data_IF_282561971083
#
_entry.id   IF_282561971083
#
_cell.length_a   1.000
_cell.length_b   1.000
_cell.length_c   1.000
_cell.angle_alpha   90.00
_cell.angle_beta   90.00
_cell.angle_gamma   90.00
#
_symmetry.space_group_name_H-M   'P 1'
#
loop_
_entity.id
_entity.type
_entity.pdbx_description
1 polymer ?
#
# COMPACT_ATOMS: atom_id res chain seq x y z
N UNK A 1 37.44 -9.99 32.65
CA UNK A 1 37.33 -10.58 31.00
C UNK A 1 36.26 -10.68 29.81
N UNK A 2 36.87 -9.69 28.79
CA UNK A 2 36.03 -9.55 28.22
C UNK A 2 35.99 -10.07 26.65
N UNK A 3 34.55 -10.53 26.99
CA UNK A 3 34.03 -11.28 26.03
C UNK A 3 34.12 -10.30 24.33
N UNK A 4 34.89 -10.61 23.69
CA UNK A 4 34.93 -10.17 22.64
C UNK A 4 33.86 -10.87 21.53
N UNK A 5 33.01 -9.73 20.72
CA UNK A 5 31.71 -10.61 20.05
C UNK A 5 32.04 -11.13 19.04
N UNK A 6 31.69 -12.36 18.38
CA UNK A 6 32.59 -12.82 17.08
C UNK A 6 31.40 -11.39 15.75
N UNK A 7 32.53 -11.22 14.68
CA UNK A 7 31.91 -10.43 13.68
C UNK A 7 30.60 -10.89 13.25
N UNK A 8 30.31 -12.56 13.02
CA UNK A 8 28.90 -12.93 13.00
C UNK A 8 28.13 -12.55 13.97
N UNK A 9 27.92 -12.30 15.30
CA UNK A 9 27.44 -11.82 15.95
C UNK A 9 26.53 -10.42 16.07
N UNK A 10 28.01 -9.85 15.56
CA UNK A 10 27.48 -7.93 14.94
C UNK A 10 27.02 -8.14 13.63
N UNK A 11 26.83 -9.31 12.99
CA UNK A 11 26.61 -9.24 11.22
C UNK A 11 24.81 -9.32 12.08
N UNK A 12 24.73 -10.34 12.81
CA UNK A 12 23.08 -10.75 13.33
C UNK A 12 22.35 -9.77 14.11
N UNK A 13 23.03 -9.10 14.89
CA UNK A 13 22.52 -7.74 15.34
C UNK A 13 22.00 -6.89 14.60
N UNK A 14 22.94 -6.56 13.76
CA UNK A 14 22.57 -5.85 12.78
C UNK A 14 21.63 -5.92 11.16
N UNK A 15 21.66 -6.98 10.74
CA UNK A 15 20.60 -7.71 9.96
C UNK A 15 18.76 -8.11 10.79
N UNK A 16 19.42 -8.22 11.72
CA UNK A 16 18.13 -8.74 12.56
C UNK A 16 16.96 -7.74 12.53
N UNK A 17 17.24 -5.82 12.27
CA UNK A 17 16.68 -5.14 12.04
C UNK A 17 16.82 -4.86 10.44
N UNK A 18 16.66 -5.69 9.52
CA UNK A 18 16.98 -5.52 8.06
C UNK A 18 15.88 -6.66 7.21
N UNK A 19 15.53 -7.26 8.21
CA UNK A 19 13.70 -7.87 7.90
C UNK A 19 12.95 -7.12 8.66
N UNK A 20 12.74 -6.36 7.59
CA UNK A 20 11.21 -5.56 7.28
C UNK A 20 9.90 -6.00 8.92
N UNK A 21 10.15 -5.67 9.75
CA UNK A 21 8.78 -6.06 10.90
C UNK A 21 7.52 -6.18 10.06
N UNK A 22 7.04 -7.40 10.61
CA UNK A 22 5.51 -7.09 9.85
C UNK A 22 4.77 -6.54 9.92
N UNK A 23 4.55 -5.54 10.79
CA UNK A 23 4.05 -4.10 11.10
C UNK A 23 4.61 -2.98 9.89
N UNK A 24 6.08 -2.84 9.58
CA UNK A 24 6.84 -2.57 8.52
C UNK A 24 6.23 -2.74 7.23
N UNK A 25 6.17 -4.05 7.23
CA UNK A 25 5.60 -5.27 5.40
C UNK A 25 4.24 -4.23 5.35
N UNK A 26 3.28 -4.43 6.42
CA UNK A 26 1.94 -4.33 6.46
C UNK A 26 2.11 -3.00 5.84
N UNK A 27 2.66 -1.92 6.53
CA UNK A 27 2.79 -0.54 6.19
C UNK A 27 2.93 -0.02 4.59
N UNK A 28 3.86 -1.10 4.50
CA UNK A 28 4.65 -0.67 2.77
C UNK A 28 3.67 -1.51 2.18
N UNK A 29 2.64 -2.67 2.25
CA UNK A 29 1.27 -3.08 1.56
C UNK A 29 0.80 -2.17 1.25
N UNK A 30 0.07 -0.97 2.48
CA UNK A 30 -1.13 -0.89 2.75
C UNK A 30 -0.81 0.76 1.82
N UNK A 31 0.52 1.08 1.84
CA UNK A 31 0.89 2.41 0.67
C UNK A 31 1.02 2.17 -0.51
N UNK A 32 1.47 1.12 -1.18
CA UNK A 32 1.31 0.31 -2.33
C UNK A 32 -0.04 0.48 -2.58
N UNK A 33 -1.05 -0.12 -1.72
CA UNK A 33 -2.36 -0.21 -2.46
C UNK A 33 -2.97 1.00 -2.52
N UNK A 34 -2.29 2.08 -1.34
CA UNK A 34 -3.04 3.31 -1.51
C UNK A 34 -2.98 4.07 -2.90
N UNK A 35 -1.94 4.38 -3.12
CA UNK A 35 -0.88 4.57 -4.17
C UNK A 35 -1.95 4.29 -5.41
N UNK A 36 -1.54 2.38 -5.60
CA UNK A 36 -2.33 2.14 -6.56
C UNK A 36 -3.86 2.22 -6.93
N UNK A 37 -4.82 2.64 -5.91
CA UNK A 37 -5.99 2.85 -5.72
C UNK A 37 -6.85 4.16 -6.30
N UNK A 38 -5.27 5.09 -5.70
CA UNK A 38 -5.03 6.58 -6.39
C UNK A 38 -4.87 6.61 -7.73
N UNK A 39 -3.80 6.04 -8.45
CA UNK A 39 -3.94 6.15 -9.54
C UNK A 39 -5.18 5.56 -10.38
N UNK A 40 -5.96 4.60 -10.07
CA UNK A 40 -6.94 4.02 -10.69
C UNK A 40 -7.98 4.89 -10.95
N UNK A 41 -8.28 5.87 -9.72
CA UNK A 41 -9.52 6.87 -9.65
C UNK A 41 -8.96 7.59 -10.06
N UNK A 42 -7.97 8.44 -10.22
CA UNK A 42 -7.12 9.64 -11.34
C UNK A 42 -7.56 9.41 -12.70
N UNK A 43 -7.14 7.94 -13.12
CA UNK A 43 -7.39 7.76 -14.22
C UNK A 43 -9.06 7.74 -14.96
N UNK A 44 -9.73 7.03 -14.02
CA UNK A 44 -11.22 7.16 -14.49
C UNK A 44 -11.51 8.67 -14.41
N UNK A 45 -11.90 9.07 -13.54
CA UNK A 45 -11.88 10.92 -13.53
C UNK A 45 -11.27 11.28 -14.47
N UNK A 46 -10.22 11.49 -14.91
CA UNK A 46 -9.93 12.02 -16.06
C UNK A 46 -10.11 11.49 -17.15
N UNK A 47 -11.20 10.38 -18.04
CA UNK A 47 -11.84 9.58 -18.40
C UNK A 47 -10.47 8.58 -19.83
N UNK A 48 -9.60 8.58 -18.90
CA UNK A 48 -8.94 7.45 -19.66
C UNK A 48 -9.51 6.19 -19.77
N UNK A 49 -10.53 5.80 -18.80
CA UNK A 49 -10.90 4.66 -18.80
C UNK A 49 -12.25 4.55 -18.46
N UNK A 50 -13.37 3.71 -18.92
CA UNK A 50 -14.68 3.34 -18.12
C UNK A 50 -15.03 2.67 -17.16
N UNK A 51 -15.47 3.07 -16.52
CA UNK A 51 -15.76 2.98 -15.23
C UNK A 51 -15.68 1.12 -14.96
N UNK A 52 -16.07 0.23 -15.97
CA UNK A 52 -16.07 -1.29 -16.50
C UNK A 52 -14.65 -1.92 -15.96
N UNK A 53 -13.95 -0.63 -16.81
CA UNK A 53 -12.50 -1.04 -16.48
C UNK A 53 -11.74 -0.81 -15.31
N UNK A 54 -12.43 0.26 -14.40
CA UNK A 54 -12.36 0.41 -12.82
C UNK A 54 -12.42 -0.81 -12.45
N UNK A 55 -13.60 -1.41 -12.64
CA UNK A 55 -13.86 -2.47 -11.63
C UNK A 55 -12.95 -3.72 -11.76
N UNK A 56 -12.64 -3.90 -13.60
CA UNK A 56 -11.85 -4.95 -13.96
C UNK A 56 -10.53 -4.81 -12.48
N UNK A 57 -10.14 -3.97 -13.04
CA UNK A 57 -8.62 -3.50 -11.83
C UNK A 57 -9.02 -3.73 -10.68
N UNK A 58 -9.88 -2.95 -9.80
CA UNK A 58 -10.53 -3.47 -8.36
C UNK A 58 -10.54 -5.32 -7.89
N UNK A 59 -10.83 -6.11 -8.88
CA UNK A 59 -11.28 -7.16 -8.73
C UNK A 59 -10.04 -8.08 -8.74
N UNK A 60 -8.91 -7.47 -9.38
CA UNK A 60 -7.39 -8.34 -9.53
C UNK A 60 -7.06 -7.74 -7.88
N UNK A 61 -7.47 -7.07 -7.31
CA UNK A 61 -7.14 -7.06 -5.70
C UNK A 61 -7.19 -7.94 -4.65
N UNK A 62 -6.16 -7.91 -4.04
CA UNK A 62 -6.53 -9.50 -3.65
C UNK A 62 -7.53 -9.83 -2.10
N UNK A 63 -8.26 -10.33 -2.23
CA UNK A 63 -9.41 -10.51 -1.31
C UNK A 63 -8.85 -10.14 -0.19
N UNK A 64 -7.89 -9.74 0.79
CA UNK A 64 -7.47 -9.82 1.76
C UNK A 64 -7.70 -8.55 2.28
N UNK A 65 -7.41 -7.62 0.73
CA UNK A 65 -6.81 -6.46 0.43
C UNK A 65 -8.03 -5.31 0.16
N UNK A 66 -9.35 -6.16 -0.73
CA UNK A 66 -10.44 -5.24 -1.09
C UNK A 66 -10.96 -4.65 -0.54
N UNK A 67 -11.26 -4.87 0.78
CA UNK A 67 -12.10 -3.74 1.54
C UNK A 67 -11.68 -2.53 1.79
N UNK A 68 -10.10 -2.82 2.36
CA UNK A 68 -9.14 -1.51 2.31
C UNK A 68 -8.95 -1.16 1.16
N UNK A 69 -9.09 -1.43 -0.05
CA UNK A 69 -9.36 -0.69 -1.65
C UNK A 69 -10.46 0.04 -2.10
N UNK A 70 -11.46 -0.69 -1.74
CA UNK A 70 -13.13 0.27 -1.62
C UNK A 70 -12.84 1.47 -0.55
N UNK A 71 -12.45 0.80 0.76
CA UNK A 71 -12.01 2.27 1.51
C UNK A 71 -11.55 3.83 1.13
N UNK A 72 -10.42 3.12 0.26
CA UNK A 72 -9.22 4.21 -0.42
C UNK A 72 -10.34 4.66 -1.57
N UNK A 73 -11.06 3.85 -2.17
CA UNK A 73 -11.50 4.53 -3.77
C UNK A 73 -12.80 5.31 -3.14
N UNK A 74 -13.28 5.03 -2.54
CA UNK A 74 -14.59 5.92 -1.95
C UNK A 74 -13.65 7.43 -0.92
N UNK A 75 -12.71 6.98 -0.48
CA UNK A 75 -11.83 8.91 -0.21
C UNK A 75 -11.77 9.15 -1.04
N UNK A 76 -11.21 8.96 -2.12
CA UNK A 76 -10.62 9.75 -3.18
C UNK A 76 -11.45 9.98 -4.13
N UNK A 77 -12.89 9.29 -4.67
CA UNK A 77 -13.85 9.91 -5.05
C UNK A 77 -14.39 10.97 -4.41
N UNK A 78 -15.21 11.04 -2.53
CA UNK A 78 -15.64 11.51 -1.80
C UNK A 78 -14.80 13.13 -1.88
N UNK A 79 -13.21 13.05 -1.87
CA UNK A 79 -12.25 14.06 -1.65
C UNK A 79 -12.85 15.52 -2.90
N UNK A 80 -13.16 14.46 -4.31
CA UNK A 80 -13.11 15.49 -5.53
C UNK A 80 -14.70 15.99 -5.65
N UNK A 81 -15.49 14.99 -4.85
CA UNK A 81 -16.84 16.04 -4.49
C UNK A 81 -17.16 16.91 -3.98
N UNK A 82 -15.91 17.17 -2.96
CA UNK A 82 -16.42 18.43 -1.92
C UNK A 82 -15.59 19.21 -2.29
N UNK A 83 -15.60 19.85 -3.58
CA UNK A 83 -14.96 20.92 -3.91
C UNK A 83 -15.88 21.25 -5.36
N UNK A 84 -17.24 21.85 -5.44
CA UNK A 84 -17.77 22.96 -6.12
C UNK A 84 -18.75 23.63 -5.58
N UNK A 85 -18.07 23.88 -4.32
CA UNK A 85 -18.56 25.12 -3.66
C UNK A 85 -18.31 26.58 -3.96
#
# INVERSE_FOLDING_TARGET
MGEIKSTLDLVFEKTRNLTLSDEEKRGLAREKLDKKVQGLCNRYLDNFFPVSRLKDEMEKIASNDRELAYNFLKKYLFARFELDG
#
